data_IF_369402191493
#
_entry.id   IF_369402191493
#
_cell.length_a   1.000
_cell.length_b   1.000
_cell.length_c   1.000
_cell.angle_alpha   90.00
_cell.angle_beta   90.00
_cell.angle_gamma   90.00
#
_symmetry.space_group_name_H-M   'P 1'
#
loop_
_entity.id
_entity.type
_entity.pdbx_description
1 polymer ?
#
# COMPACT_ATOMS: atom_id res chain seq x y z
N UNK A 1 -11.16 66.24 15.02
CA UNK A 1 -10.76 64.93 14.14
C UNK A 1 -10.54 64.23 14.49
N UNK A 2 -11.04 63.00 14.82
CA UNK A 2 -10.59 61.60 16.26
C UNK A 2 -9.95 60.83 15.03
N UNK A 3 -8.84 60.26 15.74
CA UNK A 3 -8.48 59.30 14.32
C UNK A 3 -7.99 58.09 15.09
N UNK A 4 -9.01 57.05 14.55
CA UNK A 4 -8.84 55.73 15.20
C UNK A 4 -7.87 54.83 14.57
N UNK A 5 -7.04 54.30 14.37
CA UNK A 5 -6.07 53.09 13.96
C UNK A 5 -6.72 51.97 14.68
N UNK A 6 -7.38 51.47 13.88
CA UNK A 6 -8.37 49.68 13.97
C UNK A 6 -7.17 48.40 13.77
N UNK A 7 -6.06 48.13 14.85
CA UNK A 7 -5.24 47.37 14.37
C UNK A 7 -6.27 45.61 14.15
N UNK A 8 -5.67 45.16 13.25
CA UNK A 8 -6.52 43.91 12.71
C UNK A 8 -5.34 42.86 12.78
N UNK A 9 -5.52 42.35 13.94
CA UNK A 9 -4.82 40.87 14.37
C UNK A 9 -5.52 40.20 13.46
N UNK A 10 -4.45 39.85 12.52
CA UNK A 10 -4.81 37.99 11.62
C UNK A 10 -4.64 37.08 12.79
N UNK A 11 -5.41 36.60 13.18
CA UNK A 11 -5.80 35.31 13.51
C UNK A 11 -5.53 34.46 12.41
N UNK A 12 -4.45 33.86 12.44
CA UNK A 12 -4.16 32.65 11.32
C UNK A 12 -4.38 31.19 11.86
N UNK A 13 -5.84 30.76 11.91
CA UNK A 13 -6.17 29.58 12.51
C UNK A 13 -5.60 28.29 11.49
N UNK A 14 -4.29 27.81 12.19
CA UNK A 14 -3.71 26.65 12.07
C UNK A 14 -5.02 25.28 12.02
N UNK A 15 -5.77 25.30 11.09
CA UNK A 15 -6.47 24.38 10.63
C UNK A 15 -5.77 22.92 10.87
N UNK A 16 -6.09 21.90 11.74
CA UNK A 16 -4.74 20.85 11.50
C UNK A 16 -5.55 20.23 10.18
N UNK A 17 -4.68 19.98 8.83
CA UNK A 17 -4.95 19.55 8.10
C UNK A 17 -5.51 18.14 8.14
N UNK A 18 -6.78 18.25 8.00
CA UNK A 18 -7.61 16.83 8.02
C UNK A 18 -6.25 15.82 7.49
N UNK A 19 -6.30 14.18 8.41
CA UNK A 19 -6.15 13.41 7.79
C UNK A 19 -6.96 12.73 6.07
N UNK A 20 -6.52 12.66 5.13
CA UNK A 20 -7.01 11.52 4.16
C UNK A 20 -7.04 10.23 5.08
N UNK A 21 -8.20 10.21 4.28
CA UNK A 21 -8.37 8.70 4.53
C UNK A 21 -8.23 7.97 3.44
N UNK A 22 -7.53 7.10 3.89
CA UNK A 22 -6.85 6.03 2.96
C UNK A 22 -7.67 4.98 2.30
N UNK A 23 -8.71 5.06 0.81
CA UNK A 23 -9.61 4.60 0.24
C UNK A 23 -8.73 3.57 -0.52
N UNK A 24 -8.46 2.29 -0.20
CA UNK A 24 -7.87 1.27 -1.16
C UNK A 24 -9.06 0.55 -1.97
N UNK A 25 -8.96 0.54 -2.97
CA UNK A 25 -9.83 -0.63 -3.79
C UNK A 25 -10.29 -1.73 -3.38
N UNK A 26 -9.52 -2.70 -2.33
CA UNK A 26 -9.39 -4.12 -2.01
C UNK A 26 -8.91 -4.30 -0.60
N UNK A 27 -9.35 -5.65 0.11
CA UNK A 27 -9.46 -5.63 1.41
C UNK A 27 -7.77 -5.94 1.58
N UNK A 28 -8.13 -5.73 3.12
CA UNK A 28 -6.62 -5.92 4.21
C UNK A 28 -6.37 -7.43 3.72
N UNK A 29 -5.18 -7.97 3.87
CA UNK A 29 -4.81 -9.38 3.44
C UNK A 29 -3.49 -9.44 3.32
N UNK A 30 -2.85 -10.36 2.81
CA UNK A 30 -1.68 -10.98 2.46
C UNK A 30 -2.27 -11.03 0.93
N UNK A 31 -1.74 -10.79 -0.55
CA UNK A 31 -1.92 -10.72 -1.67
C UNK A 31 -0.71 -11.29 -1.81
N UNK A 32 -1.02 -12.14 -3.12
CA UNK A 32 0.87 -12.94 -3.88
C UNK A 32 0.16 -12.86 -5.59
N UNK A 33 1.43 -13.51 -6.00
CA UNK A 33 0.73 -13.61 -7.39
C UNK A 33 -0.04 -14.77 -8.02
N UNK A 34 -0.92 -14.67 -8.88
CA UNK A 34 -1.88 -15.27 -8.91
C UNK A 34 -1.61 -16.96 -9.04
N UNK A 35 -0.43 -17.20 -10.14
CA UNK A 35 0.29 -18.26 -10.35
C UNK A 35 0.70 -18.95 -9.28
N UNK A 36 0.91 -18.14 -8.12
CA UNK A 36 1.44 -19.12 -6.48
C UNK A 36 0.02 -19.73 -5.39
N UNK A 37 0.54 -20.79 -4.53
CA UNK A 37 -0.33 -21.33 -3.66
C UNK A 37 -0.17 -20.92 -2.52
N UNK A 38 -1.37 -20.21 -1.58
CA UNK A 38 -1.03 -19.23 -0.57
C UNK A 38 -0.62 -20.42 0.21
N UNK A 39 -0.65 -21.81 0.54
CA UNK A 39 0.01 -22.93 1.18
C UNK A 39 1.41 -22.87 1.14
N UNK A 40 2.17 -22.71 0.50
CA UNK A 40 3.41 -23.08 0.45
C UNK A 40 4.24 -20.99 -0.50
N UNK A 41 3.43 -20.18 -0.54
CA UNK A 41 4.03 -19.44 -0.88
C UNK A 41 5.22 -18.81 0.26
N UNK A 42 6.01 -18.04 -0.35
CA UNK A 42 7.15 -17.50 0.79
C UNK A 42 7.74 -15.82 0.56
N UNK A 43 6.16 -15.22 -0.45
CA UNK A 43 6.53 -13.67 -1.08
C UNK A 43 5.44 -13.62 -1.42
N UNK A 44 5.41 -12.01 -0.88
CA UNK A 44 3.63 -11.44 -1.77
C UNK A 44 3.48 -9.53 -0.91
N UNK A 45 2.42 -9.34 -0.72
CA UNK A 45 2.11 -7.95 -0.64
C UNK A 45 1.20 -8.04 0.36
N UNK A 46 2.04 -7.03 1.44
CA UNK A 46 0.29 -7.08 3.00
C UNK A 46 -0.18 -5.15 2.73
N UNK A 47 -1.64 -5.21 2.69
CA UNK A 47 -2.32 -4.41 2.90
C UNK A 47 -3.09 -4.53 4.18
N UNK A 48 -2.56 -3.53 4.95
CA UNK A 48 -3.12 -3.48 6.65
C UNK A 48 -4.41 -2.56 6.74
N UNK A 49 -4.26 -1.82 5.74
CA UNK A 49 -5.48 -1.03 5.89
C UNK A 49 -5.01 0.66 5.99
N UNK A 50 -3.64 0.82 6.13
CA UNK A 50 -2.58 2.27 6.00
C UNK A 50 -1.33 2.05 5.73
N UNK A 51 -1.06 0.78 5.14
CA UNK A 51 0.25 0.00 4.81
C UNK A 51 0.16 -0.88 3.33
N UNK A 52 1.12 -0.46 2.41
CA UNK A 52 1.43 -1.73 1.62
C UNK A 52 2.39 -1.86 1.02
N UNK A 53 3.10 -3.39 1.23
CA UNK A 53 4.30 -3.41 0.50
C UNK A 53 4.67 -4.89 0.92
N UNK A 54 5.92 -5.80 0.70
CA UNK A 54 6.03 -6.26 0.36
C UNK A 54 6.46 -7.65 1.95
N UNK A 55 5.93 -9.08 1.51
CA UNK A 55 6.49 -9.25 2.86
C UNK A 55 6.92 -10.75 2.41
N UNK A 56 8.37 -11.19 2.72
CA UNK A 56 8.89 -12.12 2.29
C UNK A 56 9.78 -12.92 3.17
N UNK A 57 9.98 -14.19 2.53
CA UNK A 57 11.10 -14.84 2.49
C UNK A 57 12.07 -14.92 1.56
N UNK A 58 13.41 -15.03 1.80
CA UNK A 58 14.56 -15.44 0.72
C UNK A 58 15.44 -16.39 1.01
N UNK A 59 16.50 -16.60 0.38
CA UNK A 59 17.45 -17.93 0.18
C UNK A 59 16.78 -18.94 -0.24
N UNK A 60 17.58 -20.24 -0.58
CA UNK A 60 16.95 -21.71 -1.59
C UNK A 60 15.86 -21.75 -0.26
N UNK A 61 14.12 -22.41 -1.36
CA UNK A 61 13.07 -21.97 -0.30
C UNK A 61 12.92 -21.76 0.70
N UNK A 62 13.22 -20.18 0.14
CA UNK A 62 12.58 -19.35 1.89
C UNK A 62 12.79 -19.57 3.25
N UNK A 63 14.27 -20.11 3.16
CA UNK A 63 15.02 -20.31 4.44
C UNK A 63 15.43 -19.45 5.04
N UNK A 64 15.27 -18.19 4.72
CA UNK A 64 15.55 -17.23 5.33
C UNK A 64 14.99 -15.64 5.48
N UNK A 65 14.70 -14.97 6.97
CA UNK A 65 13.79 -14.41 6.85
C UNK A 65 13.19 -14.24 7.87
N UNK A 66 12.11 -13.66 8.27
CA UNK A 66 11.15 -13.22 7.48
C UNK A 66 11.60 -11.18 6.97
N UNK A 67 11.64 -10.71 5.91
CA UNK A 67 11.87 -9.44 5.68
C UNK A 67 10.48 -8.79 5.23
N UNK A 68 10.00 -7.33 5.46
CA UNK A 68 8.89 -6.77 5.67
C UNK A 68 9.18 -5.13 5.23
N UNK A 69 8.63 -5.10 3.84
CA UNK A 69 8.67 -3.55 4.00
C UNK A 69 7.71 -2.70 3.43
N UNK A 70 6.58 -2.79 4.33
CA UNK A 70 5.32 -2.06 4.71
C UNK A 70 5.52 -0.50 4.51
N UNK A 71 5.41 -0.06 3.70
CA UNK A 71 5.17 1.67 3.20
C UNK A 71 3.52 2.22 3.32
N UNK A 72 3.90 3.32 4.89
CA UNK A 72 2.84 3.96 4.98
C UNK A 72 2.40 4.52 3.93
N UNK A 73 0.81 4.49 2.84
CA UNK A 73 0.33 5.39 2.49
C UNK A 73 -0.67 6.11 3.27
N UNK A 74 0.32 7.52 2.28
CA UNK A 74 -0.15 8.80 3.01
C UNK A 74 -1.23 9.34 2.02
N UNK A 75 -1.41 9.33 0.90
CA UNK A 75 -2.37 9.22 -0.33
C UNK A 75 -2.97 8.82 -1.14
N UNK A 76 -4.19 8.13 -1.39
CA UNK A 76 -4.52 7.74 -2.33
C UNK A 76 -4.96 8.47 -3.34
N UNK A 77 -5.07 8.32 -4.87
CA UNK A 77 -6.30 8.94 -5.83
C UNK A 77 -6.51 7.84 -6.95
N UNK A 78 -7.80 7.56 -7.75
CA UNK A 78 -8.18 7.19 -8.72
C UNK A 78 -7.54 7.36 -9.79
N UNK A 79 -7.18 6.60 -11.00
CA UNK A 79 -6.82 7.22 -12.36
C UNK A 79 -7.87 6.58 -13.49
N UNK A 80 -7.73 7.04 -14.73
CA UNK A 80 -8.92 7.07 -15.38
C UNK A 80 -9.04 5.86 -16.14
N UNK A 81 -7.75 5.11 -15.76
CA UNK A 81 -7.76 3.61 -16.40
C UNK A 81 -8.69 2.38 -15.12
N UNK A 82 -8.32 2.97 -14.16
CA UNK A 82 -9.58 2.66 -13.06
C UNK A 82 -8.58 1.99 -11.79
N UNK A 83 -7.32 2.13 -12.07
CA UNK A 83 -6.71 1.78 -10.52
C UNK A 83 -7.15 2.94 -9.57
N UNK A 84 -6.14 2.62 -8.51
CA UNK A 84 -5.99 3.58 -7.75
C UNK A 84 -4.71 3.46 -6.79
N UNK A 85 -4.17 4.86 -7.37
CA UNK A 85 -2.38 4.83 -7.57
C UNK A 85 -1.79 4.95 -5.90
N UNK A 86 -1.66 5.02 -4.96
CA UNK A 86 -0.93 4.71 -3.50
C UNK A 86 0.32 5.84 -3.80
N UNK A 87 0.12 6.73 -2.83
CA UNK A 87 1.89 7.49 -2.38
C UNK A 87 2.24 7.29 -1.33
N UNK A 88 3.73 6.81 -1.15
CA UNK A 88 3.92 6.73 -0.01
C UNK A 88 4.86 8.00 0.62
N UNK A 89 4.78 8.34 2.21
CA UNK A 89 5.65 9.04 1.97
C UNK A 89 5.89 10.45 2.03
N UNK A 90 4.64 11.15 1.65
CA UNK A 90 4.20 12.21 1.36
C UNK A 90 4.64 13.10 0.25
N UNK A 91 5.88 11.77 -0.86
CA UNK A 91 6.10 13.13 -2.09
C UNK A 91 5.47 12.22 -3.35
N UNK A 92 5.49 12.74 -4.31
CA UNK A 92 4.97 12.34 -5.63
C UNK A 92 6.67 11.74 -6.08
N UNK A 93 7.00 10.81 -6.65
CA UNK A 93 7.96 10.97 -7.04
C UNK A 93 7.68 10.21 -8.79
N UNK A 94 8.65 10.05 -9.82
CA UNK A 94 8.40 10.18 -10.87
C UNK A 94 7.58 8.20 -11.08
N UNK A 95 8.04 7.78 -10.49
CA UNK A 95 6.79 6.31 -10.36
C UNK A 95 6.12 6.35 -9.51
N UNK A 96 5.48 5.44 -9.64
CA UNK A 96 3.85 4.81 -9.09
C UNK A 96 3.92 3.21 -8.54
N UNK A 97 3.06 3.53 -7.62
CA UNK A 97 2.49 1.96 -7.08
C UNK A 97 0.99 1.91 -7.31
N UNK A 98 0.71 1.07 -7.94
CA UNK A 98 -1.00 1.27 -8.47
C UNK A 98 -1.88 0.13 -8.12
N UNK A 99 -3.41 -0.27 -7.86
CA UNK A 99 -3.87 -1.17 -7.82
C UNK A 99 -5.05 -1.01 -8.22
N UNK A 100 -5.78 -2.00 -9.27
CA UNK A 100 -6.90 -2.33 -9.74
C UNK A 100 -7.68 -3.75 -9.17
N UNK A 101 -8.70 -3.58 -8.07
CA UNK A 101 -9.34 -5.15 -7.95
C UNK A 101 -9.88 -5.28 -9.91
N UNK A 102 -10.02 -6.25 -9.40
CA UNK A 102 -10.22 -7.49 -11.17
C UNK A 102 -11.49 -8.15 -10.64
N UNK A 103 -11.24 -8.69 -9.57
CA UNK A 103 -12.58 -9.42 -9.25
C UNK A 103 -12.63 -10.15 -7.58
N UNK A 104 -13.48 -10.55 -6.56
CA UNK A 104 -13.24 -10.36 -5.57
C UNK A 104 -12.41 -11.12 -4.70
N UNK A 105 -11.19 -10.50 -4.14
CA UNK A 105 -10.03 -11.17 -3.92
C UNK A 105 -9.07 -11.32 -5.18
N UNK A 106 -9.03 -10.63 -6.12
CA UNK A 106 -8.15 -10.78 -7.16
C UNK A 106 -8.16 -8.85 -7.64
N UNK A 107 -6.71 -8.80 -7.88
CA UNK A 107 -5.83 -7.04 -8.36
C UNK A 107 -5.14 -7.52 -9.14
N UNK A 108 -4.85 -6.48 -10.33
CA UNK A 108 -3.98 -5.74 -10.50
C UNK A 108 -2.84 -4.74 -9.87
N UNK A 109 -1.65 -5.53 -9.62
CA UNK A 109 -0.94 -4.61 -9.19
C UNK A 109 0.15 -3.65 -10.20
N UNK A 110 0.73 -3.23 -10.07
CA UNK A 110 0.90 -2.15 -11.24
C UNK A 110 2.45 -1.13 -10.88
N UNK A 111 3.08 -1.48 -11.36
CA UNK A 111 4.57 -0.27 -11.04
C UNK A 111 4.88 -0.16 -12.00
N UNK A 112 5.64 1.23 -12.25
CA UNK A 112 5.65 2.43 -12.99
C UNK A 112 7.11 2.80 -12.24
N UNK A 113 8.22 2.81 -13.20
CA UNK A 113 9.40 3.07 -12.69
C UNK A 113 10.14 3.88 -13.79
N UNK A 114 10.73 5.29 -13.38
CA UNK A 114 11.13 5.98 -14.89
C UNK A 114 12.39 5.34 -14.66
N UNK A 115 13.15 4.93 -16.69
CA UNK A 115 13.70 4.45 -17.00
C UNK A 115 13.83 5.81 -18.59
N UNK A 116 15.51 6.39 -18.51
CA UNK A 116 15.97 7.37 -19.37
C UNK A 116 14.86 8.32 -19.80
N UNK A 117 13.92 8.08 -20.50
CA UNK A 117 13.08 8.71 -21.63
C UNK A 117 11.52 8.25 -21.77
N UNK A 118 10.88 7.14 -20.74
CA UNK A 118 9.94 6.46 -20.85
C UNK A 118 9.80 5.91 -19.20
N UNK A 119 8.58 5.38 -19.11
CA UNK A 119 7.88 4.69 -17.55
C UNK A 119 8.16 3.72 -17.36
N UNK A 120 8.96 2.57 -17.64
CA UNK A 120 9.05 0.98 -17.73
C UNK A 120 7.48 0.66 -16.41
N UNK A 121 6.61 -0.18 -17.09
CA UNK A 121 5.82 -0.50 -16.42
C UNK A 121 5.62 -2.05 -16.17
N UNK A 122 5.64 -2.82 -14.97
CA UNK A 122 5.17 -4.22 -14.57
C UNK A 122 3.73 -4.39 -14.11
N UNK A 123 2.87 -5.07 -14.53
CA UNK A 123 1.58 -5.59 -14.24
C UNK A 123 1.87 -6.95 -13.56
N UNK A 124 1.13 -7.17 -11.99
CA UNK A 124 1.07 -8.22 -11.37
C UNK A 124 -0.45 -8.81 -11.72
N UNK A 125 -0.79 -9.51 -11.56
CA UNK A 125 -1.86 -10.18 -11.29
C UNK A 125 -2.07 -10.87 -10.02
N UNK A 126 -2.54 -10.42 -9.20
CA UNK A 126 -2.84 -10.71 -7.56
C UNK A 126 -4.06 -11.79 -7.31
N UNK A 127 -3.58 -12.72 -6.41
CA UNK A 127 -5.10 -12.93 -5.29
C UNK A 127 -4.62 -13.18 -3.84
N UNK A 128 -5.82 -12.88 -3.42
CA UNK A 128 -6.03 -12.76 -1.96
C UNK A 128 -6.01 -14.30 -0.87
N UNK A 129 -4.61 -14.30 -0.28
CA UNK A 129 -4.85 -15.58 0.47
C UNK A 129 -5.64 -15.35 1.72
N UNK A 130 -6.73 -16.09 2.00
CA UNK A 130 -7.01 -16.05 3.74
C UNK A 130 -5.85 -16.74 4.55
N UNK A 131 -6.17 -16.15 6.05
CA UNK A 131 -4.89 -16.28 6.50
C UNK A 131 -5.38 -18.01 7.17
N UNK A 132 -6.68 -18.82 7.09
CA UNK A 132 -6.58 -19.93 7.23
C UNK A 132 -5.55 -20.73 6.28
N UNK A 133 -5.44 -20.17 4.96
CA UNK A 133 -4.65 -20.90 4.00
C UNK A 133 -3.09 -21.21 4.03
N UNK A 134 -2.42 -19.89 4.56
CA UNK A 134 -1.52 -19.80 4.85
C UNK A 134 -0.52 -20.62 5.27
N UNK A 135 0.97 -20.64 4.93
CA UNK A 135 1.48 -21.48 6.11
C UNK A 135 1.87 -20.86 7.23
N UNK A 136 2.25 -22.15 8.92
CA UNK A 136 2.39 -21.73 10.02
C UNK A 136 3.11 -20.49 9.50
N UNK A 137 4.65 -21.23 8.57
CA UNK A 137 5.60 -19.84 8.60
C UNK A 137 4.66 -18.20 8.25
N UNK A 138 4.05 -18.19 6.94
CA UNK A 138 3.64 -16.75 6.91
C UNK A 138 2.42 -16.64 7.82
N UNK A 139 2.10 -17.09 8.51
CA UNK A 139 0.84 -17.12 9.61
C UNK A 139 1.62 -16.07 10.76
N UNK A 140 2.58 -16.56 11.13
CA UNK A 140 3.48 -16.32 12.01
C UNK A 140 4.14 -14.78 11.40
N UNK A 141 4.72 -14.42 10.53
CA UNK A 141 4.85 -13.72 9.75
C UNK A 141 3.96 -12.22 9.76
N UNK A 142 2.64 -12.47 9.26
CA UNK A 142 1.75 -11.66 9.37
C UNK A 142 1.13 -11.40 10.39
N UNK A 143 1.24 -12.43 11.81
CA UNK A 143 1.01 -11.68 12.78
C UNK A 143 2.19 -10.79 13.72
N UNK A 144 3.38 -10.66 12.90
CA UNK A 144 4.38 -10.17 13.19
C UNK A 144 4.43 -8.39 13.01
N UNK A 145 4.15 -8.32 11.51
CA UNK A 145 4.24 -7.28 11.22
C UNK A 145 3.10 -6.88 10.48
N UNK A 146 2.21 -7.70 10.56
CA UNK A 146 0.47 -7.06 10.33
C UNK A 146 -0.22 -7.55 10.85
N UNK A 147 -0.81 -6.87 12.27
CA UNK A 147 -1.23 -7.80 13.06
C UNK A 147 -2.61 -6.90 13.12
N UNK A 148 -3.04 -6.09 12.38
CA UNK A 148 -4.59 -5.14 12.13
C UNK A 148 -4.89 -5.91 10.74
N UNK A 149 -4.24 -7.40 10.57
CA UNK A 149 -4.81 -8.16 8.99
C UNK A 149 -5.86 -9.59 9.73
N UNK A 150 -4.50 -9.67 10.83
CA UNK A 150 -5.16 -10.87 11.88
C UNK A 150 -6.36 -11.13 12.75
N UNK A 151 -6.61 -9.31 13.08
CA UNK A 151 -7.77 -9.39 14.06
C UNK A 151 -9.04 -9.79 13.65
#
# INVERSE_FOLDING_TARGET
>A
MRTWILALAAMASSAPAAAQTIAMPIDRGFWTNDTEKCATVHHGYVFDGKRWGALYYYGPGGSMGPAAELEPITQTRATADGFTQMQFGGYDGAGYFRIKPTDPGRALYRVGAPFRDEIQQTDESLIRCSLASLSPKMKAAMKRFAPAVVK
#
